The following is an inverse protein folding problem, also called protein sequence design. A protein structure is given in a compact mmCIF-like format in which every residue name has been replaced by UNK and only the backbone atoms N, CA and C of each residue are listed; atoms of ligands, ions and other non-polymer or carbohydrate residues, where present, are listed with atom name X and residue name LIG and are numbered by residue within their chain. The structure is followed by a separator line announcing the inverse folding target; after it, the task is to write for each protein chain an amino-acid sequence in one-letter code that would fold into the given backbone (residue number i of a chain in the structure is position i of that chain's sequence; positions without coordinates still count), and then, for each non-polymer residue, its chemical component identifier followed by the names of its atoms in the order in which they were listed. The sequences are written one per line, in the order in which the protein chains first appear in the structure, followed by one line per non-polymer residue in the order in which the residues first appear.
data_IF_594432554742
#
_entry.id   IF_594432554742
#
_cell.length_a   1.000
_cell.length_b   1.000
_cell.length_c   1.000
_cell.angle_alpha   90.00
_cell.angle_beta   90.00
_cell.angle_gamma   90.00
#
_symmetry.space_group_name_H-M   'P 1'
#
loop_
_entity.id
_entity.type
_entity.pdbx_description
1 polymer ?
#
# COMPACT_ATOMS: atom_id res chain seq x y z
N UNK A 1 2.96 12.46 -9.61
CA UNK A 1 3.79 11.43 -9.55
C UNK A 1 4.54 10.82 -8.05
N UNK A 2 5.70 12.01 -7.78
CA UNK A 2 6.25 11.45 -6.52
C UNK A 2 5.68 11.27 -5.17
N UNK A 3 4.02 12.18 -4.92
CA UNK A 3 3.19 11.46 -3.81
C UNK A 3 3.07 9.96 -3.60
N UNK A 4 2.50 9.79 -4.85
CA UNK A 4 2.08 8.38 -5.06
C UNK A 4 3.37 7.68 -4.99
N UNK A 5 4.37 7.41 -5.14
CA UNK A 5 5.67 6.95 -5.05
C UNK A 5 5.86 6.87 -3.53
N UNK A 6 5.86 7.77 -2.86
CA UNK A 6 6.04 8.35 -1.62
C UNK A 6 5.34 7.54 -0.64
N UNK A 7 3.52 7.17 -0.86
CA UNK A 7 2.84 6.88 -0.30
C UNK A 7 3.25 5.11 -0.64
N UNK A 8 3.14 4.40 -1.63
CA UNK A 8 3.68 3.20 -1.62
C UNK A 8 4.94 3.25 -1.08
N UNK A 9 5.86 3.76 -1.48
CA UNK A 9 6.70 3.09 -0.59
C UNK A 9 6.85 3.27 0.76
N UNK A 10 5.70 4.33 1.48
CA UNK A 10 5.65 3.50 2.91
C UNK A 10 4.72 2.21 3.55
N UNK A 11 4.05 2.44 2.36
CA UNK A 11 3.34 0.92 2.35
C UNK A 11 4.10 -0.04 1.95
N UNK A 12 4.83 -0.47 1.18
CA UNK A 12 6.34 -0.92 1.67
C UNK A 12 7.11 -1.59 2.42
N UNK A 13 7.36 -0.21 3.56
CA UNK A 13 8.06 -0.42 4.19
C UNK A 13 7.56 -1.12 5.33
N UNK A 14 6.43 -0.20 5.97
CA UNK A 14 5.05 -1.07 6.92
C UNK A 14 5.26 -2.23 6.18
N UNK A 15 5.02 -2.72 5.39
CA UNK A 15 4.59 -4.01 5.36
C UNK A 15 5.54 -5.22 5.55
N UNK A 16 7.23 -5.20 5.47
CA UNK A 16 8.65 -5.38 5.26
C UNK A 16 8.60 -5.85 6.84
N UNK A 17 8.26 -4.60 7.57
CA UNK A 17 8.42 -4.22 8.94
C UNK A 17 7.62 -5.21 9.78
N UNK A 18 6.25 -5.53 9.11
CA UNK A 18 5.56 -6.45 9.77
C UNK A 18 5.39 -7.71 9.20
N UNK A 19 6.12 -8.16 8.31
CA UNK A 19 6.25 -9.41 7.79
C UNK A 19 4.79 -10.15 6.87
N UNK A 20 4.45 -8.97 6.40
CA UNK A 20 3.14 -8.92 5.38
C UNK A 20 3.35 -9.07 4.40
N UNK A 21 3.05 -10.15 3.88
CA UNK A 21 2.73 -11.33 2.85
C UNK A 21 1.88 -10.70 1.67
N UNK A 22 1.86 -10.69 0.59
CA UNK A 22 0.71 -10.26 -0.54
C UNK A 22 -0.41 -10.08 -0.07
N UNK A 23 -0.66 -11.23 0.32
CA UNK A 23 -2.27 -11.58 0.24
C UNK A 23 -2.69 -10.67 1.71
N UNK A 24 -2.03 -11.31 3.45
CA UNK A 24 -2.14 -9.94 4.46
C UNK A 24 -2.32 -8.62 4.06
N UNK A 25 -1.23 -8.22 3.23
CA UNK A 25 -1.10 -6.95 2.75
C UNK A 25 -2.68 -6.26 2.13
N UNK A 26 -2.45 -7.29 1.13
CA UNK A 26 -4.25 -7.13 0.44
C UNK A 26 -5.66 -6.83 1.28
N UNK A 27 -5.37 -7.91 2.11
CA UNK A 27 -6.51 -8.13 3.14
C UNK A 27 -6.45 -6.87 3.81
N UNK A 28 -5.77 -6.24 4.72
CA UNK A 28 -5.69 -5.54 5.71
C UNK A 28 -6.07 -3.68 4.83
N UNK A 29 -5.11 -3.62 3.65
CA UNK A 29 -5.34 -2.40 3.16
C UNK A 29 -6.50 -2.10 2.21
N UNK A 30 -7.73 -3.68 2.11
CA UNK A 30 -8.24 -3.65 1.10
C UNK A 30 -7.97 -3.66 -0.49
N UNK A 31 -6.75 -3.80 -0.59
CA UNK A 31 -6.38 -3.16 -1.98
C UNK A 31 -6.75 -4.64 -3.20
N UNK A 32 -6.38 -4.50 -4.34
CA UNK A 32 -6.27 -5.76 -5.55
C UNK A 32 -4.97 -6.19 -5.04
N UNK A 33 -4.83 -7.63 -5.09
CA UNK A 33 -3.50 -8.54 -5.15
C UNK A 33 -2.22 -7.93 -5.74
N UNK A 34 -3.17 -7.16 -7.24
CA UNK A 34 -2.30 -6.80 -8.42
C UNK A 34 -1.86 -4.98 -8.46
N UNK A 35 -2.57 -4.56 -7.24
CA UNK A 35 -1.90 -3.33 -6.65
C UNK A 35 -1.02 -3.12 -6.19
N UNK A 36 -1.23 -4.06 -4.88
CA UNK A 36 -0.40 -4.48 -3.89
C UNK A 36 1.02 -5.11 -4.55
N UNK A 37 0.84 -6.07 -5.89
CA UNK A 37 2.16 -6.60 -6.22
C UNK A 37 2.96 -5.21 -7.35
N UNK A 38 2.16 -4.13 -7.53
CA UNK A 38 2.52 -2.89 -8.10
C UNK A 38 3.13 -2.20 -7.40
N UNK A 39 2.61 -2.34 -6.13
CA UNK A 39 3.45 -1.36 -4.87
C UNK A 39 4.79 -1.78 -4.44
N UNK A 40 4.23 -3.46 -4.34
CA UNK A 40 5.87 -4.10 -3.85
C UNK A 40 7.11 -3.84 -4.79
N UNK A 41 6.61 -3.98 -6.06
CA UNK A 41 7.07 -4.23 -7.45
C UNK A 41 7.91 -2.47 -7.73
N UNK A 42 7.39 -1.80 -7.27
CA UNK A 42 7.41 -0.12 -7.45
C UNK A 42 6.77 0.17 -8.82
N UNK A 43 5.68 0.04 -9.20
CA UNK A 43 4.96 0.12 -10.25
C UNK A 43 4.16 0.92 -10.02
N UNK A 44 4.03 1.89 -9.39
CA UNK A 44 2.83 2.65 -8.78
C UNK A 44 2.13 3.76 -9.96
N UNK A 45 2.24 3.65 -10.99
CA UNK A 45 1.70 4.27 -12.17
C UNK A 45 0.24 4.75 -12.06
N UNK A 46 -0.34 3.41 -11.97
CA UNK A 46 -2.13 3.41 -12.11
C UNK A 46 -2.98 4.04 -10.96
N UNK A 47 -2.17 3.58 -9.65
CA UNK A 47 -3.07 3.51 -8.40
C UNK A 47 -3.53 5.42 -8.16
N UNK A 48 -4.94 5.42 -7.77
CA UNK A 48 -4.87 6.88 -7.06
C UNK A 48 -4.72 7.09 -6.11
N UNK A 49 -4.19 8.45 -6.00
CA UNK A 49 -3.04 8.58 -4.59
C UNK A 49 -4.60 8.39 -3.25
N UNK A 50 -5.79 8.68 -3.74
CA UNK A 50 -6.79 8.19 -2.37
C UNK A 50 -6.68 7.15 -1.63
N UNK A 51 -6.73 5.93 -2.77
CA UNK A 51 -6.56 4.31 -2.88
C UNK A 51 -5.29 4.30 -1.86
N UNK A 52 -4.33 5.07 -1.71
CA UNK A 52 -2.87 4.56 -1.37
C UNK A 52 -3.11 5.03 0.29
N UNK A 53 -3.61 6.80 0.51
CA UNK A 53 -3.61 7.17 1.04
C UNK A 53 -4.76 6.06 2.32
N UNK A 54 -5.57 5.69 1.84
CA UNK A 54 -6.30 4.84 2.68
C UNK A 54 -6.12 4.06 2.92
N UNK A 55 -5.35 2.86 2.54
CA UNK A 55 -4.19 1.67 2.94
C UNK A 55 -3.78 2.16 3.72
N UNK A 56 -3.17 3.18 3.88
CA UNK A 56 -1.54 3.75 4.53
C UNK A 56 -2.61 4.22 6.10
N UNK A 57 -3.84 4.37 5.91
CA UNK A 57 -4.03 5.03 7.18
C UNK A 57 -4.93 3.59 7.76
N UNK A 58 -5.39 2.69 7.09
CA UNK A 58 -5.74 1.49 7.21
C UNK A 58 -4.68 0.32 7.96
N UNK A 59 -3.36 0.48 7.36
CA UNK A 59 -1.98 -0.02 7.66
C UNK A 59 -1.56 0.52 9.45
N UNK A 60 -1.80 2.01 9.37
CA UNK A 60 -1.77 2.57 10.41
C UNK A 60 -2.95 2.46 11.54
N UNK A 61 -3.56 1.68 11.42
CA UNK A 61 -4.50 1.59 12.54
C UNK A 61 -5.55 3.06 12.96
N UNK A 62 -4.83 4.12 11.77
CA UNK A 62 -5.91 5.22 11.83
C UNK A 62 -7.18 4.70 11.32
N UNK A 63 -8.08 4.76 12.23
CA UNK A 63 -9.75 4.61 11.96
C UNK A 63 -9.58 6.02 11.63
N UNK A 64 -10.37 6.53 10.30
CA UNK A 64 -11.27 7.68 10.47
C UNK A 64 -12.74 7.36 9.98
#
# INVERSE_FOLDING_TARGET
MAQAQTLAGWITIIAEDRGLDERTLAATTDLDIEDVRAILGGVVLMIPLSVLDQALCRLEGRRH
#
